data_IF_845411683844
#
_entry.id   IF_845411683844
#
_cell.length_a   1.000
_cell.length_b   1.000
_cell.length_c   1.000
_cell.angle_alpha   90.00
_cell.angle_beta   90.00
_cell.angle_gamma   90.00
#
_symmetry.space_group_name_H-M   'P 1'
#
loop_
_entity.id
_entity.type
_entity.pdbx_description
1 polymer ?
#
# COMPACT_ATOMS: atom_id res chain seq x y z
N UNK A 1 9.69 -15.84 -1.86
CA UNK A 1 9.62 -14.53 -1.20
C UNK A 1 11.33 -14.29 -0.73
N UNK A 2 11.73 -13.14 -1.11
CA UNK A 2 13.26 -12.52 -1.26
C UNK A 2 13.03 -11.68 0.18
N UNK A 3 14.38 -11.92 0.85
CA UNK A 3 14.97 -11.46 2.02
C UNK A 3 14.49 -9.94 2.34
N UNK A 4 14.50 -9.00 1.49
CA UNK A 4 13.64 -7.57 1.45
C UNK A 4 12.41 -7.35 1.67
N UNK A 5 11.69 -8.58 0.95
CA UNK A 5 10.26 -8.87 0.63
C UNK A 5 9.65 -8.96 2.43
N UNK A 6 10.20 -9.90 2.41
CA UNK A 6 10.39 -10.72 3.85
C UNK A 6 10.51 -9.82 5.00
N UNK A 7 11.07 -8.65 5.26
CA UNK A 7 11.63 -7.93 5.89
C UNK A 7 10.57 -6.68 6.30
N UNK A 8 9.94 -6.12 5.11
CA UNK A 8 8.77 -5.44 5.14
C UNK A 8 7.45 -6.12 5.90
N UNK A 9 7.05 -7.12 5.61
CA UNK A 9 5.89 -7.87 6.20
C UNK A 9 6.27 -8.50 7.67
N UNK A 10 7.30 -9.40 7.68
CA UNK A 10 7.71 -10.30 8.92
C UNK A 10 7.18 -9.23 10.42
N UNK A 11 7.34 -8.12 10.88
CA UNK A 11 6.81 -7.51 12.01
C UNK A 11 5.00 -8.06 12.11
N UNK A 12 3.83 -8.21 10.91
CA UNK A 12 2.95 -8.52 10.68
C UNK A 12 2.48 -10.22 11.21
N UNK A 13 3.94 -10.78 9.83
CA UNK A 13 3.73 -12.43 9.87
C UNK A 13 4.10 -13.14 11.46
N UNK A 14 4.72 -12.29 12.09
CA UNK A 14 4.93 -12.33 13.47
C UNK A 14 3.88 -12.56 14.64
N UNK A 15 2.47 -11.86 13.85
CA UNK A 15 1.51 -11.92 14.75
C UNK A 15 0.49 -13.25 14.65
N UNK A 16 1.12 -14.06 13.54
CA UNK A 16 0.52 -15.03 13.51
C UNK A 16 0.35 -16.18 14.53
N UNK A 17 -0.78 -16.49 15.05
CA UNK A 17 -0.54 -17.74 15.57
C UNK A 17 -0.56 -19.51 14.99
N UNK A 18 -1.03 -19.28 13.96
CA UNK A 18 -0.91 -20.46 13.02
C UNK A 18 -0.78 -20.60 12.02
N UNK A 19 0.50 -21.73 12.22
CA UNK A 19 1.69 -21.66 11.18
C UNK A 19 1.27 -22.18 9.78
N UNK A 20 0.08 -23.01 9.51
CA UNK A 20 -0.52 -23.41 8.58
C UNK A 20 -0.79 -22.17 7.72
N UNK A 21 -1.53 -21.14 8.68
CA UNK A 21 -2.40 -20.13 7.95
C UNK A 21 -1.07 -19.22 7.54
N UNK A 22 -0.18 -19.11 8.84
CA UNK A 22 1.02 -18.18 8.02
C UNK A 22 1.64 -18.43 6.60
N UNK A 23 1.88 -19.69 6.55
CA UNK A 23 2.57 -20.35 5.78
C UNK A 23 1.83 -20.20 4.11
N UNK A 24 0.32 -20.36 4.46
CA UNK A 24 -0.21 -19.99 2.99
C UNK A 24 -0.26 -18.55 3.16
N UNK A 25 -0.40 -17.85 3.88
CA UNK A 25 0.01 -15.68 3.68
C UNK A 25 1.37 -15.73 2.63
N UNK A 26 2.36 -16.50 3.07
CA UNK A 26 3.38 -16.42 2.53
C UNK A 26 3.36 -16.69 1.29
N UNK A 27 2.85 -18.05 1.01
CA UNK A 27 2.56 -18.70 -0.42
C UNK A 27 1.40 -17.45 -1.17
N UNK A 28 0.86 -16.93 -0.42
CA UNK A 28 0.21 -15.70 -1.16
C UNK A 28 0.86 -14.31 -1.67
N UNK A 29 1.62 -14.01 -0.80
CA UNK A 29 2.46 -12.73 -0.92
C UNK A 29 3.61 -13.32 -2.24
N UNK A 30 4.33 -14.16 -2.18
CA UNK A 30 5.22 -14.95 -3.31
C UNK A 30 4.91 -14.76 -4.61
N UNK A 31 3.40 -15.07 -4.62
CA UNK A 31 3.39 -15.31 -6.17
C UNK A 31 1.89 -13.29 -6.18
N UNK A 32 2.24 -12.99 -5.45
CA UNK A 32 2.03 -11.79 -5.83
C UNK A 32 2.45 -10.82 -6.88
N UNK A 33 1.37 -10.28 -8.58
CA UNK A 33 2.40 -9.64 -9.18
C UNK A 33 3.85 -8.74 -9.14
N UNK A 34 4.82 -8.64 -9.23
CA UNK A 34 5.64 -7.40 -8.77
C UNK A 34 5.81 -6.25 -9.06
N UNK A 35 4.81 -5.74 -9.82
CA UNK A 35 4.10 -4.21 -9.43
C UNK A 35 3.94 -4.06 -7.68
N UNK A 36 3.07 -4.95 -7.26
CA UNK A 36 2.55 -4.65 -5.58
C UNK A 36 3.47 -4.55 -4.66
N UNK A 37 4.48 -4.66 -5.03
CA UNK A 37 5.76 -4.66 -4.19
C UNK A 37 6.65 -3.23 -4.35
N UNK A 38 6.27 -2.08 -5.40
CA UNK A 38 6.60 -1.28 -6.05
C UNK A 38 5.97 -0.19 -6.56
N UNK A 39 4.50 -0.18 -6.03
CA UNK A 39 3.81 0.89 -6.75
C UNK A 39 3.22 1.76 -4.97
N UNK A 40 2.98 2.97 -4.94
CA UNK A 40 1.81 3.54 -3.74
C UNK A 40 0.54 3.10 -3.70
N UNK A 41 0.00 2.62 -2.82
CA UNK A 41 -1.02 2.62 -2.27
C UNK A 41 -1.84 3.77 -3.50
N UNK A 42 -2.05 4.51 -3.70
CA UNK A 42 -2.48 5.32 -4.37
C UNK A 42 -2.03 6.74 -5.12
N UNK A 43 -2.63 6.65 -6.23
CA UNK A 43 -1.90 7.33 -7.57
C UNK A 43 -2.04 8.90 -6.80
N UNK A 44 -2.78 9.57 -6.51
CA UNK A 44 -3.05 10.77 -6.55
C UNK A 44 -2.35 11.36 -4.51
N UNK A 45 -2.30 10.07 -3.58
CA UNK A 45 -1.82 10.60 -2.48
C UNK A 45 -2.75 11.35 -1.25
N UNK A 46 -3.96 12.01 -2.11
CA UNK A 46 -4.33 12.84 -1.59
C UNK A 46 -5.22 12.51 -0.35
N UNK A 47 -5.75 11.25 0.15
CA UNK A 47 -6.70 10.70 1.44
C UNK A 47 -5.29 9.85 1.99
N UNK A 48 -4.49 9.67 1.75
CA UNK A 48 -3.21 8.91 2.36
C UNK A 48 -2.27 8.97 3.09
N UNK A 49 -2.20 8.56 4.00
CA UNK A 49 -0.92 8.78 5.01
C UNK A 49 0.86 8.76 4.03
N UNK A 50 1.89 9.33 4.76
CA UNK A 50 2.79 9.75 3.84
C UNK A 50 3.79 7.95 4.05
N UNK A 51 3.82 6.99 4.58
CA UNK A 51 3.73 6.05 4.21
C UNK A 51 3.42 4.71 3.62
N UNK A 52 2.31 5.40 3.10
CA UNK A 52 1.68 4.66 1.71
C UNK A 52 1.93 4.86 0.84
N UNK A 53 2.33 5.80 0.45
CA UNK A 53 3.37 7.05 -0.95
C UNK A 53 4.56 6.58 -1.23
N UNK A 54 4.85 6.67 -2.88
CA UNK A 54 6.15 6.03 -3.10
C UNK A 54 6.17 4.94 -3.25
N UNK A 55 7.55 4.62 -3.43
CA UNK A 55 7.76 3.12 -3.98
C UNK A 55 7.27 2.17 -2.57
N UNK A 56 7.01 1.05 -3.01
CA UNK A 56 6.56 0.11 -1.44
C UNK A 56 5.52 0.20 -1.00
N UNK A 57 4.92 1.62 -1.29
CA UNK A 57 3.86 2.27 -0.39
C UNK A 57 2.28 1.16 -0.24
N UNK A 58 2.03 0.28 -1.18
CA UNK A 58 1.42 -0.47 -1.47
C UNK A 58 1.52 -1.64 -0.47
N UNK A 59 2.69 -1.70 -0.08
CA UNK A 59 2.85 -3.22 0.88
C UNK A 59 2.44 -2.69 2.34
N UNK A 60 3.34 -1.47 2.09
CA UNK A 60 3.36 -0.67 3.61
C UNK A 60 1.87 -0.33 4.19
N UNK A 61 0.68 -0.25 2.89
CA UNK A 61 -0.41 0.00 3.32
C UNK A 61 -1.02 -1.25 3.88
N UNK A 62 -0.58 -1.89 3.53
CA UNK A 62 -1.27 -3.60 3.77
C UNK A 62 -0.59 -4.08 4.73
N UNK A 63 0.45 -3.85 5.28
CA UNK A 63 0.92 -4.10 6.35
C UNK A 63 0.27 -2.80 7.67
N UNK A 64 -0.03 -1.46 6.99
CA UNK A 64 -0.91 -0.78 7.89
C UNK A 64 -2.21 -1.35 8.73
N UNK A 65 -2.68 -1.70 7.35
CA UNK A 65 -3.91 -2.43 7.60
C UNK A 65 -4.04 -3.52 8.31
N UNK A 66 -2.80 -4.88 8.26
CA UNK A 66 -2.98 -5.96 9.48
C UNK A 66 -2.95 -5.06 10.79
N UNK A 67 -1.81 -3.73 11.20
CA UNK A 67 -1.54 -3.16 12.19
C UNK A 67 -2.78 -3.08 12.97
N UNK A 68 -3.84 -1.92 12.17
CA UNK A 68 -5.01 -1.99 12.64
C UNK A 68 -6.11 -2.85 13.08
N UNK A 69 -5.97 -3.84 11.70
CA UNK A 69 -6.65 -4.98 12.32
C UNK A 69 -5.95 -5.59 14.02
N UNK A 70 -4.94 -5.87 14.22
CA UNK A 70 -4.49 -6.09 15.13
C UNK A 70 -4.69 -5.07 16.65
N UNK A 71 -4.98 -4.05 16.41
CA UNK A 71 -5.99 -3.02 17.70
C UNK A 71 -6.93 -3.54 17.61
N UNK A 72 -7.71 -3.86 16.86
CA UNK A 72 -9.37 -4.19 17.40
C UNK A 72 -9.28 -5.20 17.45
N UNK A 73 -8.55 -6.85 17.09
CA UNK A 73 -8.62 -7.68 17.48
C UNK A 73 -8.05 -7.90 18.63
N UNK A 74 -7.30 -7.01 19.63
CA UNK A 74 -6.72 -7.05 21.36
C UNK A 74 -8.09 -6.19 22.00
N UNK A 75 -9.12 -5.47 21.74
CA UNK A 75 -10.24 -5.18 21.68
C UNK A 75 -11.63 -6.63 22.31
N UNK A 76 -11.89 -6.47 23.81
CA UNK A 76 -12.51 -7.38 24.00
C UNK A 76 -13.93 -7.49 23.15
N UNK A 77 -14.50 -6.52 23.33
CA UNK A 77 -15.77 -6.22 22.24
C UNK A 77 -15.33 -6.99 20.92
N UNK A 78 -14.50 -6.73 20.15
CA UNK A 78 -14.47 -7.11 18.70
C UNK A 78 -13.25 -8.32 18.48
N UNK A 79 -12.58 -8.86 19.47
CA UNK A 79 -11.52 -9.88 19.12
C UNK A 79 -11.55 -10.90 20.54
N UNK A 80 -12.80 -10.39 21.14
CA UNK A 80 -12.99 -11.22 22.71
C UNK A 80 -13.81 -13.00 22.08
N UNK A 81 -14.17 -12.63 21.52
CA UNK A 81 -15.37 -14.16 20.62
C UNK A 81 -14.84 -14.58 19.43
N UNK A 82 -13.45 -14.78 19.08
CA UNK A 82 -12.78 -15.04 17.63
C UNK A 82 -11.71 -16.28 18.14
N UNK A 83 -11.65 -17.35 17.49
CA UNK A 83 -10.54 -18.04 17.69
C UNK A 83 -9.51 -17.46 17.17
N UNK A 84 -7.93 -18.01 17.60
CA UNK A 84 -6.84 -17.76 16.79
C UNK A 84 -6.34 -18.15 15.24
N UNK A 85 -7.39 -18.74 14.66
CA UNK A 85 -7.70 -19.53 13.68
C UNK A 85 -8.64 -18.26 12.73
N UNK A 86 -9.50 -18.00 13.17
CA UNK A 86 -10.05 -16.66 12.85
C UNK A 86 -9.71 -15.32 12.42
N UNK A 87 -8.98 -14.96 13.39
CA UNK A 87 -8.01 -13.91 13.75
C UNK A 87 -6.58 -13.87 12.42
N UNK A 88 -6.56 -14.75 12.59
CA UNK A 88 -4.80 -15.03 11.34
C UNK A 88 -5.61 -15.65 9.93
N UNK A 89 -7.02 -15.62 9.45
CA UNK A 89 -7.69 -15.98 8.53
C UNK A 89 -8.06 -14.42 8.03
N UNK A 90 -8.50 -13.28 8.88
CA UNK A 90 -8.88 -12.10 8.60
C UNK A 90 -7.22 -11.18 8.71
N UNK A 91 -6.49 -11.44 9.41
CA UNK A 91 -4.91 -10.61 9.05
C UNK A 91 -4.13 -11.11 7.41
N UNK A 92 -4.70 -12.37 7.13
CA UNK A 92 -4.47 -12.96 5.92
C UNK A 92 -4.93 -12.35 4.56
N UNK A 93 -6.77 -11.92 5.18
CA UNK A 93 -7.53 -11.06 4.00
C UNK A 93 -6.84 -9.75 4.35
N UNK A 94 -6.69 -8.98 5.28
CA UNK A 94 -6.27 -7.65 5.80
C UNK A 94 -4.70 -7.26 5.04
N UNK A 95 -3.78 -8.89 4.80
CA UNK A 95 -2.40 -8.30 4.37
C UNK A 95 -2.23 -8.33 2.90
N UNK A 96 -3.11 -8.81 1.90
CA UNK A 96 -3.26 -9.32 0.46
C UNK A 96 -4.20 -9.13 0.11
N UNK A 97 -5.45 -7.74 0.97
CA UNK A 97 -6.79 -7.42 -0.08
C UNK A 97 -6.54 -6.46 -1.28
N UNK A 98 -5.58 -5.90 -1.33
CA UNK A 98 -4.86 -5.04 -2.48
C UNK A 98 -4.03 -5.67 -3.61
N UNK A 99 -3.86 -7.27 -3.07
CA UNK A 99 -3.00 -8.17 -4.03
C UNK A 99 -3.25 -7.83 -5.84
N UNK A 100 -4.07 -7.57 -5.70
CA UNK A 100 -4.21 -7.77 -7.50
C UNK A 100 -4.63 -6.72 -7.54
N UNK A 101 -4.64 -5.14 -7.14
CA UNK A 101 -5.25 -3.88 -7.08
C UNK A 101 -4.85 -3.38 -9.19
N UNK A 102 -4.05 -3.39 -9.77
CA UNK A 102 -4.26 -3.44 -11.03
C UNK A 102 -4.54 -4.63 -11.99
N UNK A 103 -4.76 -5.65 -11.30
CA UNK A 103 -5.13 -7.39 -12.15
C UNK A 103 -3.60 -7.68 -11.68
N UNK A 104 -3.02 -8.62 -13.29
CA UNK A 104 -2.43 -9.38 -13.35
C UNK A 104 -1.26 -8.52 -13.68
N UNK A 105 0.47 -9.34 -14.12
CA UNK A 105 1.25 -8.65 -13.96
C UNK A 105 1.24 -7.67 -15.88
N UNK A 106 0.48 -8.66 -16.30
CA UNK A 106 -0.07 -8.49 -17.60
C UNK A 106 -0.35 -7.20 -17.99
N UNK A 107 -1.79 -7.14 -16.95
CA UNK A 107 -2.43 -6.30 -16.98
C UNK A 107 -2.12 -4.68 -16.52
N UNK A 108 -1.10 -5.22 -15.28
CA UNK A 108 -0.68 -4.06 -15.05
C UNK A 108 0.30 -2.93 -16.18
N UNK A 109 0.94 -3.85 -17.05
CA UNK A 109 1.81 -3.20 -17.69
C UNK A 109 1.25 -3.22 -19.10
N UNK A 110 -0.11 -3.33 -19.80
CA UNK A 110 -1.05 -2.46 -20.47
C UNK A 110 -1.94 -1.55 -19.72
N UNK A 111 -1.74 -0.98 -18.30
CA UNK A 111 -2.82 0.00 -17.35
C UNK A 111 -2.20 -0.14 -16.38
N UNK A 112 -1.59 0.87 -16.04
CA UNK A 112 -1.48 1.12 -14.46
C UNK A 112 -2.49 1.83 -13.03
N UNK A 113 -4.11 1.53 -13.83
CA UNK A 113 -4.68 1.94 -12.97
C UNK A 113 -5.28 1.01 -12.29
N UNK A 114 -5.55 1.60 -11.33
CA UNK A 114 -6.68 0.08 -10.02
C UNK A 114 -8.02 0.07 -11.24
N UNK A 115 -7.93 -1.35 -11.02
CA UNK A 115 -9.29 -1.97 -11.77
C UNK A 115 -9.85 -2.23 -10.35
N UNK A 116 -11.63 -1.51 -10.84
CA UNK A 116 -12.55 -1.58 -10.01
C UNK A 116 -13.15 -2.98 -9.16
N UNK A 117 -12.76 -4.14 -10.10
CA UNK A 117 -13.13 -5.57 -9.42
C UNK A 117 -11.82 -6.23 -8.40
N UNK A 118 -10.38 -5.46 -8.67
CA UNK A 118 -9.90 -6.18 -7.88
C UNK A 118 -10.12 -7.06 -6.78
N UNK A 119 -10.93 -6.88 -5.62
CA UNK A 119 -11.20 -7.55 -4.71
C UNK A 119 -11.37 -8.87 -5.27
N UNK A 120 -12.17 -8.74 -6.40
CA UNK A 120 -12.95 -9.98 -6.67
C UNK A 120 -11.84 -10.91 -7.31
N UNK A 121 -10.78 -10.50 -8.05
CA UNK A 121 -9.81 -11.11 -9.03
C UNK A 121 -9.02 -11.16 -7.37
N UNK A 122 -8.87 -10.65 -6.34
CA UNK A 122 -7.89 -11.31 -5.48
C UNK A 122 -8.82 -12.96 -4.61
N UNK A 123 -9.58 -12.31 -4.65
CA UNK A 123 -10.93 -13.41 -3.65
C UNK A 123 -10.42 -14.84 -4.87
N UNK A 124 -10.53 -14.53 -6.01
CA UNK A 124 -10.86 -15.77 -6.89
C UNK A 124 -9.11 -16.45 -6.95
N UNK A 125 -7.77 -15.64 -6.86
CA UNK A 125 -6.89 -16.23 -6.17
C UNK A 125 -6.51 -17.33 -5.42
N UNK A 126 -7.42 -16.58 -4.21
CA UNK A 126 -7.55 -17.32 -3.24
C UNK A 126 -7.91 -18.56 -2.67
N UNK A 127 -8.99 -18.26 -3.43
CA UNK A 127 -9.73 -19.82 -4.07
C UNK A 127 -8.93 -20.85 -4.37
N UNK A 128 -8.32 -20.23 -5.52
CA UNK A 128 -7.52 -20.75 -6.22
C UNK A 128 -6.21 -21.82 -5.95
N UNK A 129 -5.62 -21.00 -4.91
CA UNK A 129 -4.62 -21.45 -4.08
C UNK A 129 -4.67 -22.49 -3.00
N UNK A 130 -3.73 -23.24 -3.34
CA UNK A 130 -4.14 -24.74 -2.24
C UNK A 130 -3.23 -24.77 -0.77
N UNK A 131 -3.59 -24.73 0.05
CA UNK A 131 -2.96 -25.20 1.43
C UNK A 131 -3.91 -24.96 2.37
N UNK A 132 -5.12 -24.06 2.26
CA UNK A 132 -5.83 -24.39 3.60
C UNK A 132 -7.10 -25.18 3.03
N UNK A 133 -8.57 -25.59 3.74
CA UNK A 133 -9.42 -25.88 3.42
C UNK A 133 -10.13 -24.90 2.64
N UNK A 134 -11.48 -25.87 2.12
CA UNK A 134 -12.18 -24.71 1.19
C UNK A 134 -12.61 -23.73 2.16
N UNK A 135 -13.13 -23.86 2.98
CA UNK A 135 -14.06 -22.97 3.90
C UNK A 135 -13.31 -21.77 4.52
N UNK A 136 -12.17 -22.31 5.02
CA UNK A 136 -10.85 -20.78 4.91
C UNK A 136 -10.63 -20.20 4.47
N UNK A 137 -10.57 -20.86 2.67
CA UNK A 137 -10.34 -19.75 1.73
C UNK A 137 -11.11 -18.92 1.42
N UNK A 138 -12.93 -19.51 1.46
CA UNK A 138 -14.35 -18.66 1.21
C UNK A 138 -13.98 -17.40 2.01
N UNK A 139 -13.85 -18.15 3.56
CA UNK A 139 -13.84 -16.96 4.97
C UNK A 139 -12.44 -15.84 4.25
N UNK A 140 -11.73 -16.30 3.86
CA UNK A 140 -10.56 -15.08 3.29
C UNK A 140 -10.90 -14.07 2.20
N UNK A 141 -11.73 -15.38 1.38
CA UNK A 141 -12.12 -14.17 -0.04
C UNK A 141 -12.97 -13.27 0.20
N UNK A 142 -14.54 -13.76 1.07
CA UNK A 142 -15.75 -12.78 1.53
C UNK A 142 -14.66 -11.63 2.31
N UNK A 143 -13.84 -11.57 3.07
CA UNK A 143 -13.33 -10.56 3.49
C UNK A 143 -12.82 -9.52 2.86
N UNK A 144 -12.11 -10.14 1.79
CA UNK A 144 -11.79 -9.24 0.47
C UNK A 144 -12.42 -8.85 -0.47
N UNK A 145 -13.56 -9.12 -0.48
CA UNK A 145 -14.59 -9.07 -1.45
C UNK A 145 -15.38 -8.09 -1.33
N UNK A 146 -15.20 -7.76 0.02
CA UNK A 146 -16.58 -6.74 0.66
C UNK A 146 -15.48 -5.56 1.17
N UNK A 147 -14.13 -5.82 1.00
CA UNK A 147 -13.33 -4.38 1.61
C UNK A 147 -13.29 -3.45 1.33
N UNK A 148 -13.65 -2.76 0.06
CA UNK A 148 -14.16 -1.64 -0.21
C UNK A 148 -15.91 -1.04 -0.06
N UNK A 149 -16.65 -1.22 1.14
CA UNK A 149 -17.00 -0.84 2.13
C UNK A 149 -17.94 -0.04 1.47
N UNK A 150 -18.62 1.43 1.54
CA UNK A 150 -19.26 2.12 1.20
C UNK A 150 -18.57 2.74 -0.59
N UNK A 151 -17.63 2.13 -1.15
CA UNK A 151 -17.33 2.43 -2.47
C UNK A 151 -17.23 1.64 -3.08
N UNK A 152 -18.09 0.54 -3.11
CA UNK A 152 -18.49 -0.62 -3.72
C UNK A 152 -19.21 -0.46 -5.29
N UNK A 153 -19.69 0.65 -5.61
CA UNK A 153 -20.42 0.92 -6.71
C UNK A 153 -19.21 1.69 -7.93
N UNK A 154 -19.01 1.06 -9.03
CA UNK A 154 -18.61 2.16 -10.34
C UNK A 154 -20.58 2.29 -11.51
N UNK A 155 -20.48 3.54 -10.78
CA UNK A 155 -21.04 4.76 -11.95
C UNK A 155 -20.93 4.26 -12.81
N UNK A 156 -19.90 4.32 -13.46
CA UNK A 156 -19.53 4.83 -15.15
C UNK A 156 -19.93 3.34 -15.80
N UNK A 157 -19.38 1.85 -14.97
CA UNK A 157 -19.79 0.34 -15.45
C UNK A 157 -20.94 -0.05 -14.71
N UNK A 158 -21.80 0.42 -14.39
CA UNK A 158 -22.47 -0.44 -13.17
C UNK A 158 -22.62 -1.78 -12.50
N UNK A 159 -20.92 -1.58 -12.23
CA UNK A 159 -21.01 -3.03 -11.49
C UNK A 159 -20.90 -2.66 -10.15
N UNK A 160 -21.23 -3.05 -9.24
CA UNK A 160 -21.62 -3.28 -7.67
C UNK A 160 -20.91 -4.65 -7.36
N UNK A 161 -19.60 -4.75 -6.25
CA UNK A 161 -19.17 -5.18 -5.51
C UNK A 161 -19.67 -5.48 -3.76
N UNK A 162 -19.57 -7.03 -3.00
CA UNK A 162 -20.06 -6.82 -1.75
C UNK A 162 -19.97 -5.72 -0.91
N UNK A 163 -21.15 -5.83 0.09
CA UNK A 163 -20.51 -5.21 0.78
C UNK A 163 -20.34 -5.62 2.48
N UNK A 164 -19.53 -5.09 3.09
CA UNK A 164 -19.53 -5.92 4.68
C UNK A 164 -20.54 -6.02 5.14
N UNK A 165 -20.93 -7.60 5.60
CA UNK A 165 -22.25 -8.33 6.18
C UNK A 165 -22.04 -8.00 7.59
N UNK A 166 -21.00 -8.85 7.95
CA UNK A 166 -20.54 -9.47 9.08
C UNK A 166 -19.34 -8.80 9.98
N UNK A 167 -19.59 -8.94 11.14
CA UNK A 167 -18.61 -8.42 11.55
C UNK A 167 -16.95 -8.56 11.11
N UNK A 168 -16.37 -9.76 10.95
CA UNK A 168 -15.27 -9.83 10.26
C UNK A 168 -14.78 -9.09 8.89
N UNK A 169 -15.82 -9.51 7.91
CA UNK A 169 -15.59 -8.31 6.67
C UNK A 169 -16.20 -6.72 7.33
N UNK A 170 -16.13 -6.53 8.48
CA UNK A 170 -16.74 -4.96 8.89
C UNK A 170 -15.38 -4.99 9.43
N UNK A 171 -14.60 -5.60 10.55
CA UNK A 171 -13.18 -5.08 11.24
C UNK A 171 -12.02 -5.49 9.74
N UNK A 172 -12.34 -6.19 8.59
CA UNK A 172 -11.03 -5.84 7.53
C UNK A 172 -11.57 -4.87 6.76
N UNK A 173 -12.45 -4.37 6.63
CA UNK A 173 -12.87 -2.43 5.67
C UNK A 173 -12.56 -1.82 6.74
N UNK A 174 -13.25 -1.89 8.31
CA UNK A 174 -13.07 -0.55 9.03
C UNK A 174 -10.97 -0.36 8.80
N UNK A 175 -9.94 -1.50 9.30
CA UNK A 175 -8.60 -1.72 9.17
C UNK A 175 -7.84 -0.88 8.13
N UNK A 176 -8.73 -0.97 6.96
CA UNK A 176 -8.11 -1.04 4.98
C UNK A 176 -9.11 0.61 5.66
N UNK A 177 -9.78 1.27 6.12
CA UNK A 177 -10.57 2.60 5.90
C UNK A 177 -9.47 3.38 6.46
N UNK A 178 -8.90 2.86 7.96
CA UNK A 178 -8.27 3.75 9.04
C UNK A 178 -6.92 3.96 8.24
N UNK A 179 -5.99 2.90 8.15
CA UNK A 179 -4.45 2.63 7.05
C UNK A 179 -4.61 3.75 6.29
N UNK A 180 -6.21 4.06 5.29
CA UNK A 180 -6.09 5.24 4.27
C UNK A 180 -6.59 6.26 4.57
N UNK A 181 -6.57 6.90 6.22
CA UNK A 181 -6.57 7.98 6.69
C UNK A 181 -5.08 9.03 6.56
N UNK A 182 -5.03 10.12 6.48
CA UNK A 182 -3.88 10.89 6.13
C UNK A 182 -3.84 11.41 7.71
N UNK A 183 -4.75 11.42 8.53
CA UNK A 183 -4.44 11.98 9.90
C UNK A 183 -3.77 10.83 11.00
N UNK A 184 -3.91 9.28 10.10
CA UNK A 184 -3.49 8.63 10.95
C UNK A 184 -1.95 8.00 10.58
N UNK A 185 -1.06 8.19 11.34
CA UNK A 185 0.23 7.65 10.90
C UNK A 185 0.72 6.55 11.91
N UNK A 186 1.23 5.41 10.71
CA UNK A 186 2.29 4.73 11.79
C UNK A 186 3.68 4.51 11.59
N UNK A 187 4.47 4.34 12.33
CA UNK A 187 6.03 4.45 12.21
C UNK A 187 6.32 3.06 11.26
N UNK A 188 7.44 3.03 10.43
CA UNK A 188 7.93 2.17 9.82
C UNK A 188 9.74 2.62 10.16
N UNK A 189 10.11 3.04 11.15
CA UNK A 189 11.30 2.86 11.29
C UNK A 189 12.63 2.12 10.70
N UNK A 190 11.88 0.78 11.10
CA UNK A 190 13.02 -0.28 10.93
C UNK A 190 12.76 -1.63 9.36
N UNK A 191 11.28 -0.76 8.58
CA UNK A 191 11.75 -1.36 7.42
C UNK A 191 12.49 -0.41 6.79
N UNK A 192 13.50 -1.52 6.35
CA UNK A 192 14.49 -0.82 5.29
C UNK A 192 13.35 -0.69 3.54
N UNK A 193 12.64 0.61 3.11
CA UNK A 193 12.38 0.48 1.73
C UNK A 193 13.09 0.33 0.71
N UNK A 194 13.57 -0.24 -0.11
CA UNK A 194 14.30 0.03 -1.18
C UNK A 194 14.19 1.56 -1.19
N UNK A 195 15.12 1.81 -1.33
CA UNK A 195 15.70 3.46 -1.70
C UNK A 195 15.69 3.23 -2.71
N UNK A 196 14.64 3.49 -4.00
CA UNK A 196 15.29 4.14 -5.06
C UNK A 196 15.95 5.05 -5.10
N UNK A 197 17.49 5.43 -5.48
CA UNK A 197 17.46 6.18 -5.42
C UNK A 197 17.46 6.68 -6.55
N UNK A 198 16.32 7.14 -6.91
CA UNK A 198 15.62 8.63 -7.62
C UNK A 198 16.65 9.72 -7.63
N UNK A 199 17.65 9.11 -8.47
CA UNK A 199 18.54 10.78 -9.03
C UNK A 199 17.87 11.58 -8.57
N UNK A 200 18.42 12.81 -8.02
CA UNK A 200 17.95 13.88 -7.56
C UNK A 200 17.82 15.03 -8.92
N UNK A 201 18.62 14.86 -9.97
CA UNK A 201 18.04 15.29 -11.20
C UNK A 201 16.95 15.01 -11.98
N UNK A 202 16.91 13.46 -11.57
CA UNK A 202 15.54 12.66 -11.97
C UNK A 202 13.77 13.21 -11.47
N UNK A 203 13.79 13.95 -10.08
CA UNK A 203 13.01 13.93 -9.83
C UNK A 203 12.08 15.45 -10.72
N UNK A 204 10.96 14.75 -11.07
CA UNK A 204 9.89 15.18 -12.27
C UNK A 204 8.30 15.84 -10.97
N UNK A 205 8.22 17.33 -11.48
CA UNK A 205 7.23 17.66 -10.45
C UNK A 205 6.16 17.37 -10.58
N UNK A 206 5.63 17.15 -9.79
CA UNK A 206 3.95 15.94 -9.88
C UNK A 206 2.60 16.91 -9.88
N UNK A 207 2.83 18.09 -9.42
CA UNK A 207 1.96 19.43 -8.93
C UNK A 207 2.15 20.64 -9.53
N UNK A 208 1.43 21.36 -9.20
CA UNK A 208 1.64 23.07 -9.37
C UNK A 208 1.79 23.70 -10.74
N UNK A 209 2.26 24.89 -11.35
CA UNK A 209 2.48 25.18 -12.47
C UNK A 209 3.51 24.75 -13.45
N UNK A 210 4.25 24.19 -12.59
CA UNK A 210 5.83 23.33 -13.60
C UNK A 210 5.30 21.90 -13.17
N UNK A 211 4.00 21.30 -13.17
CA UNK A 211 4.01 19.82 -13.25
C UNK A 211 3.98 19.37 -14.93
N UNK A 212 5.11 18.13 -14.42
CA UNK A 212 5.72 17.42 -15.70
C UNK A 212 7.54 17.91 -15.93
N UNK A 213 7.67 18.91 -15.62
CA UNK A 213 9.34 19.46 -15.88
C UNK A 213 9.85 18.75 -14.50
N UNK A 214 11.44 18.19 -14.60
CA UNK A 214 12.27 17.75 -14.17
C UNK A 214 12.57 19.31 -13.01
N UNK A 215 12.76 19.17 -11.76
CA UNK A 215 12.83 19.82 -10.50
C UNK A 215 14.44 20.59 -11.33
N UNK A 216 15.38 19.66 -11.22
CA UNK A 216 16.50 20.43 -11.48
C UNK A 216 17.10 21.66 -12.93
N UNK A 217 15.74 21.28 -13.64
CA UNK A 217 15.86 22.27 -14.80
C UNK A 217 15.15 23.82 -13.90
N UNK A 218 14.54 23.68 -13.18
CA UNK A 218 14.07 25.05 -12.47
C UNK A 218 15.31 25.27 -11.47
N UNK A 219 15.76 24.56 -10.89
CA UNK A 219 17.13 25.15 -10.05
C UNK A 219 17.87 26.02 -11.00
N UNK A 220 18.51 25.10 -12.06
CA UNK A 220 19.44 25.74 -13.10
C UNK A 220 18.80 27.12 -13.94
N UNK A 221 17.92 27.26 -14.24
CA UNK A 221 17.07 28.05 -14.53
C UNK A 221 17.18 29.29 -13.83
N UNK A 222 16.97 29.44 -12.12
CA UNK A 222 17.17 30.31 -11.40
C UNK A 222 15.37 30.60 -11.44
N UNK A 223 14.37 29.84 -11.76
CA UNK A 223 12.83 30.15 -11.78
C UNK A 223 12.69 30.07 -10.10
N UNK A 224 11.89 31.53 -10.05
CA UNK A 224 11.45 31.86 -8.23
C UNK A 224 10.55 30.66 -7.82
N UNK A 225 10.03 29.69 -8.19
CA UNK A 225 9.07 28.77 -7.72
C UNK A 225 9.60 27.84 -6.96
N UNK A 226 11.30 27.88 -7.53
CA UNK A 226 11.83 26.64 -6.08
C UNK A 226 11.97 27.67 -5.19
N UNK A 227 12.60 28.53 -4.74
CA UNK A 227 12.05 29.42 -3.30
C UNK A 227 10.81 29.26 -2.87
N UNK A 228 9.68 29.53 -3.62
CA UNK A 228 8.58 29.15 -3.03
C UNK A 228 8.47 27.87 -2.64
N UNK A 229 8.94 26.69 -3.28
CA UNK A 229 8.46 25.65 -3.38
C UNK A 229 9.46 25.34 -1.87
N UNK A 230 10.56 25.85 -1.74
CA UNK A 230 11.16 25.88 -0.41
C UNK A 230 10.32 25.94 1.05
N UNK A 231 9.69 27.10 0.97
CA UNK A 231 9.17 28.06 1.91
C UNK A 231 7.81 27.12 2.16
N UNK A 232 6.84 26.73 1.44
CA UNK A 232 5.46 26.59 1.28
C UNK A 232 5.68 24.70 1.56
N UNK A 233 5.81 24.04 0.87
CA UNK A 233 6.30 22.90 0.29
C UNK A 233 6.65 21.87 1.40
N UNK A 234 6.02 21.63 2.54
CA UNK A 234 6.67 20.67 3.37
C UNK A 234 6.38 18.99 2.92
N UNK A 235 5.72 18.38 1.87
CA UNK A 235 6.30 17.47 1.20
C UNK A 235 7.67 16.41 1.86
N UNK A 236 7.88 15.51 2.42
CA UNK A 236 9.38 14.96 2.27
C UNK A 236 9.67 14.58 1.13
N UNK A 237 9.31 14.24 0.06
CA UNK A 237 9.96 13.69 -1.30
C UNK A 237 10.59 14.58 -2.22
N UNK A 238 9.57 16.04 -1.76
CA UNK A 238 10.21 17.30 -2.44
C UNK A 238 11.28 17.94 -1.51
N UNK A 239 11.37 17.99 -0.75
CA UNK A 239 12.21 18.50 0.32
C UNK A 239 13.67 17.92 0.49
N UNK A 240 13.52 16.75 -0.26
CA UNK A 240 14.33 15.65 -0.21
C UNK A 240 14.99 15.67 -1.70
N UNK A 241 14.31 15.83 -2.53
CA UNK A 241 14.82 15.96 -4.00
C UNK A 241 15.84 17.45 -3.87
N UNK A 242 14.98 18.85 -3.69
CA UNK A 242 15.39 20.03 -2.91
C UNK A 242 16.75 20.37 -2.56
N UNK A 243 17.19 19.74 -1.49
CA UNK A 243 18.56 19.42 -0.77
C UNK A 243 19.50 18.62 -1.67
N UNK A 244 18.85 17.23 -2.16
CA UNK A 244 20.06 16.79 -2.86
C UNK A 244 19.85 17.53 -4.07
N UNK A 245 19.65 18.33 -4.50
CA UNK A 245 19.46 19.15 -5.98
C UNK A 245 20.54 20.28 -5.28
N UNK A 246 20.76 21.14 -4.54
CA UNK A 246 21.17 21.78 -4.01
C UNK A 246 22.89 21.82 -3.74
N UNK A 247 22.78 20.20 -2.82
CA UNK A 247 23.88 19.50 -2.51
C UNK A 247 25.32 19.29 -3.97
N UNK A 248 23.76 18.53 -5.33
CA UNK A 248 24.57 18.10 -6.19
C UNK A 248 25.37 19.73 -6.94
N UNK A 249 24.53 21.01 -6.95
CA UNK A 249 24.88 22.11 -7.45
C UNK A 249 25.91 22.82 -6.91
N UNK A 250 26.22 22.87 -5.77
CA UNK A 250 27.41 23.21 -4.75
C UNK A 250 28.46 22.20 -5.23
N UNK A 251 28.66 20.78 -5.21
CA UNK A 251 29.25 20.49 -5.76
C UNK A 251 30.35 20.56 -7.03
N UNK A 252 29.28 20.68 -7.71
CA UNK A 252 29.87 21.15 -9.44
C UNK A 252 30.17 22.84 -9.33
N UNK A 253 30.22 23.89 -8.37
CA UNK A 253 30.73 25.05 -8.25
C UNK A 253 31.76 25.03 -7.82
N UNK A 254 32.55 23.85 -6.64
CA UNK A 254 33.56 23.98 -6.15
C UNK A 254 34.21 23.25 -6.83
N UNK A 255 33.96 22.84 -8.42
CA UNK A 255 34.90 21.75 -9.08
C UNK A 255 35.25 22.62 -10.36
N UNK A 256 34.98 24.67 -10.17
CA UNK A 256 35.53 24.95 -11.22
C UNK A 256 35.94 26.37 -10.46
#
# INVERSE_FOLDING_TARGET
MTPERLNIVQSVLNTFENDDIKDFAIVLLDNLPEYIWRVPASSTGKYHPAYSLGEGGLMRHQVAVVRFLNFFLELEQYGGGMTSRERDLMRTAALIHDGMKSGTQDDYNKSKYTKFNHPILMANVIRSTDGLAASERDFIAHCIESHMGQWCSDKKTGVELPKPKDEYQKLVHLADYLASRKALTMDFENIETPRVESKPEEYVLTFGKHKGEKLIDLFKSGDDYVVWMEENITRPDVQAAINAIKKKLAEEDDEL
#
